data_IF_226541824383
#
_entry.id   IF_226541824383
#
_cell.length_a   1.000
_cell.length_b   1.000
_cell.length_c   1.000
_cell.angle_alpha   90.00
_cell.angle_beta   90.00
_cell.angle_gamma   90.00
#
_symmetry.space_group_name_H-M   'P 1'
#
loop_
_entity.id
_entity.type
_entity.pdbx_description
1 polymer ?
#
# COMPACT_ATOMS: atom_id res chain seq x y z
N UNK A 1 -2.08 18.43 58.37
CA UNK A 1 -2.91 17.75 59.01
C UNK A 1 -3.80 17.12 58.33
N UNK A 2 -4.03 15.71 58.67
CA UNK A 2 -4.79 14.93 59.65
C UNK A 2 -6.52 14.83 58.67
N UNK A 3 -7.09 14.02 58.48
CA UNK A 3 -6.83 12.64 59.82
C UNK A 3 -7.03 11.42 58.98
N UNK A 4 -6.67 10.00 59.44
CA UNK A 4 -6.74 8.70 59.06
C UNK A 4 -7.64 7.85 59.64
N UNK A 5 -8.17 6.85 59.79
CA UNK A 5 -9.03 5.67 60.20
C UNK A 5 -10.75 6.28 60.96
N UNK A 6 -11.03 5.02 59.62
CA UNK A 6 -12.00 4.33 60.83
C UNK A 6 -12.83 2.89 59.55
N UNK A 7 -11.81 2.04 59.10
CA UNK A 7 -12.25 0.40 59.75
C UNK A 7 -14.20 0.00 60.00
N UNK A 8 -13.66 -1.12 58.45
CA UNK A 8 -14.43 -2.33 59.18
C UNK A 8 -15.33 -2.71 58.71
N UNK A 9 -16.02 -3.35 57.69
CA UNK A 9 -16.57 -4.89 57.84
C UNK A 9 -18.25 -5.04 56.77
N UNK A 10 -18.57 -5.40 55.63
CA UNK A 10 -19.49 -5.69 55.90
C UNK A 10 -19.93 -6.57 54.30
N UNK A 11 -20.15 -7.68 53.75
CA UNK A 11 -20.19 -8.02 52.52
C UNK A 11 -22.15 -8.67 52.52
N UNK A 12 -22.53 -8.09 51.41
CA UNK A 12 -23.89 -8.62 50.76
C UNK A 12 -23.77 -8.31 49.34
N UNK A 13 -24.59 -9.05 48.66
CA UNK A 13 -24.93 -8.79 46.68
C UNK A 13 -25.62 -8.11 46.44
N UNK A 14 -25.44 -7.79 44.95
CA UNK A 14 -25.91 -7.36 43.97
C UNK A 14 -27.71 -7.08 44.00
N UNK A 15 -28.03 -5.93 44.28
CA UNK A 15 -29.36 -5.86 42.80
C UNK A 15 -29.43 -3.89 42.37
N UNK A 16 -29.91 -4.14 41.32
CA UNK A 16 -30.18 -3.00 40.48
C UNK A 16 -30.23 -1.41 40.61
N UNK A 17 -29.64 -0.26 39.85
CA UNK A 17 -30.93 0.75 40.26
C UNK A 17 -29.83 2.21 40.27
N UNK A 18 -29.52 2.81 39.15
CA UNK A 18 -29.00 4.43 38.56
C UNK A 18 -28.76 5.30 39.48
N UNK A 19 -28.18 6.45 40.03
CA UNK A 19 -27.38 7.18 38.18
C UNK A 19 -26.85 8.60 39.18
N UNK A 20 -26.83 9.07 38.51
CA UNK A 20 -26.61 9.75 36.79
C UNK A 20 -25.45 10.87 36.18
N UNK A 21 -25.21 11.28 35.69
CA UNK A 21 -24.35 12.48 34.68
C UNK A 21 -23.58 11.57 33.38
N UNK A 22 -23.77 11.85 32.27
CA UNK A 22 -24.01 12.96 31.52
C UNK A 22 -23.06 14.08 31.40
N UNK A 23 -23.16 13.64 29.67
CA UNK A 23 -22.35 14.87 28.99
C UNK A 23 -22.82 14.54 27.50
N UNK A 24 -23.13 15.54 26.85
CA UNK A 24 -23.56 15.55 25.65
C UNK A 24 -23.02 14.82 24.06
N UNK A 25 -23.56 14.79 23.14
CA UNK A 25 -23.83 15.22 21.88
C UNK A 25 -24.83 14.34 21.06
N UNK A 26 -25.16 15.21 20.36
CA UNK A 26 -27.03 14.82 19.69
C UNK A 26 -27.02 13.84 18.18
N UNK A 27 -27.77 13.50 18.02
CA UNK A 27 -28.12 12.87 17.13
C UNK A 27 -29.87 13.15 16.61
N UNK A 28 -29.93 13.33 14.95
CA UNK A 28 -31.27 13.33 14.77
C UNK A 28 -32.59 12.48 15.14
N UNK A 29 -34.02 12.58 15.06
CA UNK A 29 -35.33 12.12 15.22
C UNK A 29 -34.88 11.35 13.56
N UNK A 30 -35.50 10.25 13.55
CA UNK A 30 -36.25 9.02 14.08
C UNK A 30 -38.32 9.56 13.08
N UNK A 31 -37.69 8.40 11.88
CA UNK A 31 -39.36 7.76 12.19
C UNK A 31 -39.22 6.11 11.76
N UNK A 32 -39.75 5.20 12.06
CA UNK A 32 -40.43 3.40 11.90
C UNK A 32 -41.66 3.80 11.01
N UNK A 33 -41.80 2.78 10.16
CA UNK A 33 -42.73 1.65 10.08
C UNK A 33 -42.43 0.20 10.24
N UNK A 34 -43.44 -0.38 10.97
CA UNK A 34 -43.20 -1.67 11.00
C UNK A 34 -44.73 -2.80 10.67
N UNK A 35 -44.17 -3.58 9.45
CA UNK A 35 -44.87 -4.65 9.28
C UNK A 35 -44.20 -6.12 9.79
N UNK A 36 -45.14 -7.26 10.55
CA UNK A 36 -44.51 -8.36 11.06
C UNK A 36 -45.68 -9.25 9.54
N UNK A 37 -44.43 -10.07 9.43
CA UNK A 37 -45.41 -11.11 8.86
C UNK A 37 -44.40 -12.60 9.36
N UNK A 38 -44.68 -13.74 9.47
CA UNK A 38 -44.43 -15.10 9.72
C UNK A 38 -45.05 -15.87 9.02
N UNK A 39 -44.51 -16.80 7.33
CA UNK A 39 -44.75 -17.60 6.98
C UNK A 39 -43.47 -18.69 7.15
N UNK A 40 -43.93 -20.23 6.93
CA UNK A 40 -43.28 -21.14 7.29
C UNK A 40 -42.17 -22.11 6.11
N UNK A 41 -41.55 -22.78 6.24
CA UNK A 41 -40.80 -23.62 5.83
C UNK A 41 -41.06 -24.28 4.23
N UNK A 42 -39.99 -24.10 3.48
CA UNK A 42 -39.60 -24.28 2.30
C UNK A 42 -38.17 -24.92 1.41
N UNK A 43 -37.45 -25.77 1.59
CA UNK A 43 -36.60 -26.40 0.84
C UNK A 43 -36.32 -25.97 -0.68
N UNK A 44 -35.14 -25.44 -0.88
CA UNK A 44 -35.09 -25.48 -2.32
C UNK A 44 -33.64 -25.60 -2.52
N UNK A 45 -33.78 -26.87 -3.69
CA UNK A 45 -31.94 -26.65 -3.97
C UNK A 45 -31.59 -25.92 -5.44
N UNK A 46 -30.70 -25.14 -5.26
CA UNK A 46 -30.12 -24.59 -6.07
C UNK A 46 -29.22 -25.57 -7.49
N UNK A 47 -29.38 -25.48 -8.21
CA UNK A 47 -29.09 -26.42 -9.66
C UNK A 47 -27.74 -26.12 -10.26
N UNK A 48 -26.89 -26.80 -10.03
CA UNK A 48 -25.32 -26.67 -10.61
C UNK A 48 -25.66 -27.01 -12.29
N UNK A 49 -24.89 -25.83 -13.20
CA UNK A 49 -24.96 -26.06 -14.83
C UNK A 49 -23.48 -26.72 -15.40
N UNK A 50 -23.83 -27.96 -15.62
CA UNK A 50 -22.16 -28.75 -16.07
C UNK A 50 -22.46 -28.45 -17.68
N UNK A 51 -21.51 -28.34 -18.29
CA UNK A 51 -20.84 -28.12 -19.39
C UNK A 51 -20.34 -29.47 -19.92
N UNK A 52 -21.16 -29.69 -21.46
CA UNK A 52 -20.68 -31.15 -21.42
C UNK A 52 -19.38 -31.55 -22.80
N UNK A 53 -18.51 -32.27 -22.79
CA UNK A 53 -17.87 -33.23 -23.57
C UNK A 53 -18.48 -33.37 -24.76
N UNK A 54 -17.53 -32.96 -26.22
CA UNK A 54 -18.11 -33.68 -27.38
C UNK A 54 -16.80 -34.65 -27.37
N UNK A 55 -16.79 -35.56 -28.12
CA UNK A 55 -15.75 -36.53 -29.01
C UNK A 55 -16.13 -36.95 -30.42
N UNK A 56 -15.24 -36.87 -30.95
CA UNK A 56 -15.51 -37.83 -32.23
C UNK A 56 -14.26 -37.63 -33.44
N UNK A 57 -13.66 -39.18 -33.70
CA UNK A 57 -12.65 -39.54 -34.10
C UNK A 57 -12.78 -40.34 -35.78
N UNK A 58 -11.91 -39.79 -36.05
CA UNK A 58 -10.73 -40.51 -37.35
C UNK A 58 -12.19 -41.19 -38.73
N UNK A 59 -11.46 -41.78 -39.69
CA UNK A 59 -9.86 -42.17 -40.23
C UNK A 59 -9.59 -41.45 -41.37
N UNK A 60 -8.46 -41.85 -42.00
CA UNK A 60 -7.39 -42.15 -41.81
C UNK A 60 -6.21 -42.26 -42.73
N UNK A 61 -5.25 -42.48 -42.67
CA UNK A 61 -3.91 -43.09 -43.84
C UNK A 61 -3.32 -42.09 -44.86
N UNK A 62 -1.59 -42.45 -45.13
CA UNK A 62 -0.69 -41.77 -45.95
C UNK A 62 -0.38 -42.07 -47.41
N UNK A 63 0.07 -41.89 -48.19
CA UNK A 63 1.53 -42.37 -49.29
C UNK A 63 1.59 -41.15 -49.89
N UNK A 64 2.82 -41.29 -50.55
CA UNK A 64 3.79 -40.75 -51.59
C UNK A 64 4.18 -40.82 -52.58
N UNK A 65 4.74 -40.75 -53.90
CA UNK A 65 5.29 -39.12 -54.26
C UNK A 65 5.09 -39.37 -56.12
N UNK A 66 5.56 -37.64 -56.31
CA UNK A 66 6.48 -38.05 -57.88
C UNK A 66 5.38 -37.53 -59.08
N UNK A 67 6.26 -36.56 -59.06
CA UNK A 67 6.61 -35.93 -60.75
C UNK A 67 5.71 -35.83 -62.27
N UNK A 68 5.70 -34.39 -62.66
CA UNK A 68 6.17 -33.98 -63.58
C UNK A 68 5.41 -34.34 -64.75
N UNK A 69 5.73 -33.11 -65.73
CA UNK A 69 4.45 -32.06 -66.38
C UNK A 69 3.64 -31.87 -68.09
N UNK A 70 2.54 -30.88 -68.04
CA UNK A 70 2.83 -30.21 -69.22
C UNK A 70 1.69 -29.17 -69.02
N UNK A 71 2.44 -28.03 -69.72
CA UNK A 71 1.87 -27.17 -70.18
C UNK A 71 0.16 -26.92 -70.83
N UNK A 72 -0.91 -26.08 -70.68
CA UNK A 72 -0.88 -24.82 -71.56
C UNK A 72 -2.29 -23.71 -71.43
N UNK A 73 -2.37 -22.90 -71.31
CA UNK A 73 -3.10 -21.52 -71.34
C UNK A 73 -4.58 -21.42 -70.78
N UNK A 74 -4.68 -20.54 -70.03
CA UNK A 74 -6.40 -20.16 -69.98
C UNK A 74 -6.49 -19.02 -68.91
N UNK A 75 -6.95 -17.71 -69.80
CA UNK A 75 -7.64 -16.43 -69.00
C UNK A 75 -8.36 -16.14 -68.38
N UNK A 76 -7.88 -15.35 -67.11
CA UNK A 76 -9.21 -14.30 -66.60
C UNK A 76 -8.68 -13.13 -65.26
N UNK A 77 -8.87 -12.51 -65.13
CA UNK A 77 -8.81 -11.50 -63.65
C UNK A 77 -8.46 -11.76 -62.89
N UNK A 78 -6.94 -10.98 -62.69
CA UNK A 78 -6.73 -10.19 -61.25
C UNK A 78 -7.17 -9.16 -61.30
N UNK A 79 -8.32 -9.60 -60.36
CA UNK A 79 -9.23 -8.66 -59.42
C UNK A 79 -7.94 -7.86 -58.30
N UNK A 80 -7.23 -6.63 -59.09
CA UNK A 80 -6.44 -5.72 -57.94
C UNK A 80 -7.13 -5.15 -56.79
N UNK A 81 -6.87 -5.58 -55.72
CA UNK A 81 -7.37 -4.84 -54.50
C UNK A 81 -6.36 -3.71 -54.30
N UNK A 82 -6.54 -2.52 -54.96
CA UNK A 82 -5.92 -1.50 -54.38
C UNK A 82 -6.70 -0.89 -53.31
N UNK A 83 -6.31 -1.19 -52.22
CA UNK A 83 -6.70 -0.63 -50.86
C UNK A 83 -5.89 0.93 -51.07
N UNK A 84 -7.03 1.96 -50.87
CA UNK A 84 -6.60 3.49 -50.90
C UNK A 84 -5.62 3.45 -49.83
N UNK A 85 -4.80 3.95 -49.72
CA UNK A 85 -3.83 4.48 -48.76
C UNK A 85 -4.26 5.33 -48.14
N UNK A 86 -5.55 6.09 -48.16
CA UNK A 86 -5.89 7.34 -47.56
C UNK A 86 -6.91 6.20 -46.54
N UNK A 87 -7.14 5.11 -47.18
CA UNK A 87 -8.39 4.20 -46.33
C UNK A 87 -7.92 3.47 -45.18
N UNK A 88 -6.04 3.39 -45.74
CA UNK A 88 -5.31 2.59 -44.54
C UNK A 88 -4.60 3.23 -43.87
N UNK A 89 -4.43 4.51 -44.08
CA UNK A 89 -4.03 5.55 -43.08
C UNK A 89 -5.17 6.18 -42.09
N UNK A 90 -6.37 6.31 -43.02
CA UNK A 90 -7.40 6.59 -41.50
C UNK A 90 -7.75 4.82 -40.66
N UNK A 91 -7.70 4.23 -41.48
CA UNK A 91 -7.89 2.87 -40.32
C UNK A 91 -6.85 2.78 -39.13
N UNK A 92 -5.38 3.25 -40.08
CA UNK A 92 -4.15 3.05 -39.06
C UNK A 92 -4.51 4.57 -37.84
N UNK A 93 -4.72 5.51 -38.48
CA UNK A 93 -5.40 6.69 -37.30
C UNK A 93 -6.29 6.30 -36.53
N UNK A 94 -7.22 5.75 -37.11
CA UNK A 94 -8.52 5.16 -36.43
C UNK A 94 -7.82 4.15 -35.39
N UNK A 95 -7.18 3.20 -35.44
CA UNK A 95 -6.40 2.30 -34.53
C UNK A 95 -5.17 3.16 -33.95
N UNK A 96 -4.86 4.08 -33.80
CA UNK A 96 -4.17 4.70 -33.47
C UNK A 96 -4.84 5.76 -31.88
N UNK A 97 -5.94 6.13 -32.14
CA UNK A 97 -6.71 6.61 -31.59
C UNK A 97 -7.52 5.84 -30.85
N UNK A 98 -7.74 4.47 -31.30
CA UNK A 98 -8.40 3.61 -30.16
C UNK A 98 -7.04 3.02 -29.40
N UNK A 99 -6.06 2.87 -29.62
CA UNK A 99 -5.10 2.56 -28.77
C UNK A 99 -3.97 3.60 -27.89
N UNK A 100 -4.48 4.97 -28.25
CA UNK A 100 -4.71 6.02 -27.63
C UNK A 100 -4.98 5.59 -25.64
N UNK A 101 -4.46 5.51 -24.70
CA UNK A 101 -4.64 4.69 -23.84
C UNK A 101 -5.92 4.74 -23.44
N UNK A 102 -6.31 3.37 -22.67
CA UNK A 102 -7.31 3.53 -21.88
C UNK A 102 -6.66 3.80 -20.27
N UNK A 103 -5.96 5.24 -20.03
CA UNK A 103 -5.95 5.68 -18.48
C UNK A 103 -7.16 6.01 -18.31
N UNK A 104 -7.33 5.95 -16.80
CA UNK A 104 -8.70 5.93 -15.67
C UNK A 104 -8.18 7.41 -15.69
N UNK A 105 -8.96 7.96 -16.55
CA UNK A 105 -9.35 9.79 -16.71
C UNK A 105 -10.64 9.90 -15.88
N UNK A 106 -10.76 10.66 -15.09
CA UNK A 106 -12.08 11.22 -14.49
C UNK A 106 -13.01 11.18 -15.81
N UNK A 107 -14.24 10.77 -15.53
CA UNK A 107 -15.43 10.77 -16.96
C UNK A 107 -15.32 12.40 -17.09
N UNK A 108 -15.18 12.43 -18.56
CA UNK A 108 -15.14 13.84 -18.93
C UNK A 108 -15.71 14.91 -18.60
N UNK A 109 -17.19 14.58 -18.35
CA UNK A 109 -18.25 15.65 -17.75
C UNK A 109 -17.99 15.44 -16.16
N UNK A 110 -16.71 15.14 -15.48
CA UNK A 110 -16.86 15.55 -13.89
C UNK A 110 -16.44 16.76 -14.30
N UNK A 111 -16.57 17.94 -12.88
CA UNK A 111 -16.21 18.81 -13.02
C UNK A 111 -14.56 19.25 -12.65
N UNK A 112 -14.13 18.59 -12.08
CA UNK A 112 -12.51 18.23 -11.96
C UNK A 112 -11.26 18.44 -13.07
N UNK A 113 -12.33 17.31 -13.82
CA UNK A 113 -11.54 16.82 -15.42
C UNK A 113 -10.41 17.49 -15.69
N UNK A 114 -11.02 18.93 -16.10
CA UNK A 114 -10.08 20.22 -16.82
C UNK A 114 -9.25 21.02 -16.06
N UNK A 115 -9.34 20.43 -14.69
CA UNK A 115 -8.47 21.26 -13.49
C UNK A 115 -7.37 20.18 -13.31
N UNK A 116 -7.24 18.90 -13.07
CA UNK A 116 -6.73 17.79 -13.25
C UNK A 116 -6.04 18.08 -14.56
N UNK A 117 -6.22 17.78 -15.76
CA UNK A 117 -5.98 17.92 -17.23
C UNK A 117 -4.46 19.28 -17.21
N UNK A 118 -4.89 20.66 -16.32
CA UNK A 118 -4.33 21.37 -16.05
C UNK A 118 -3.14 21.28 -15.23
N UNK A 119 -3.68 20.66 -14.42
CA UNK A 119 -2.02 20.23 -13.57
C UNK A 119 -0.85 19.45 -14.32
N UNK A 120 -1.59 18.22 -14.67
CA UNK A 120 -0.53 17.35 -15.68
C UNK A 120 0.09 17.83 -17.01
N UNK A 121 -0.61 19.17 -17.47
CA UNK A 121 -0.04 19.95 -18.27
C UNK A 121 0.81 21.42 -17.68
N UNK A 122 0.59 21.40 -16.82
CA UNK A 122 1.82 22.63 -15.54
C UNK A 122 3.04 21.79 -15.52
N UNK A 123 3.37 20.96 -15.03
CA UNK A 123 4.60 19.99 -14.27
C UNK A 123 4.33 18.67 -14.06
N UNK A 124 3.56 17.72 -14.98
CA UNK A 124 4.16 16.30 -15.34
C UNK A 124 5.22 16.27 -16.12
N UNK A 125 6.04 14.62 -16.10
CA UNK A 125 5.34 14.12 -14.56
C UNK A 125 5.72 14.35 -13.27
N UNK A 126 4.94 13.92 -12.50
CA UNK A 126 5.34 14.65 -10.96
C UNK A 126 5.88 13.16 -10.07
N UNK A 127 6.41 13.64 -8.96
CA UNK A 127 7.02 12.69 -8.16
C UNK A 127 5.51 12.47 -7.20
N UNK A 128 4.87 11.35 -6.45
CA UNK A 128 3.83 11.29 -5.63
C UNK A 128 4.80 11.33 -4.37
N UNK A 129 4.88 12.21 -3.61
CA UNK A 129 5.25 12.25 -1.86
C UNK A 129 4.08 11.24 -1.18
N UNK A 130 4.11 10.27 -0.36
CA UNK A 130 2.87 9.91 0.37
C UNK A 130 2.85 9.69 1.58
N UNK A 131 2.45 10.63 2.38
CA UNK A 131 2.48 9.73 3.89
C UNK A 131 1.06 10.20 4.47
N UNK A 132 1.32 9.47 5.81
CA UNK A 132 -0.08 9.06 6.57
C UNK A 132 -0.71 9.88 7.93
N UNK A 133 0.36 10.10 8.84
CA UNK A 133 0.20 10.81 9.88
C UNK A 133 0.49 11.77 10.32
N UNK A 134 -0.25 12.51 10.91
CA UNK A 134 -0.29 13.92 10.72
C UNK A 134 1.46 14.63 11.30
N UNK A 135 1.69 14.13 12.17
CA UNK A 135 3.20 14.66 12.46
C UNK A 135 4.40 14.28 11.25
N UNK A 136 4.10 13.49 10.22
CA UNK A 136 5.01 13.83 9.00
C UNK A 136 4.45 14.64 8.04
N UNK A 137 3.53 15.35 7.86
CA UNK A 137 3.01 16.43 7.33
C UNK A 137 3.26 17.85 7.94
N UNK A 138 3.22 17.76 9.54
CA UNK A 138 4.00 18.54 10.35
C UNK A 138 5.66 18.32 10.22
N UNK A 139 6.15 17.80 9.92
CA UNK A 139 7.51 17.67 9.64
C UNK A 139 8.20 18.31 8.35
N UNK A 140 7.34 18.14 7.36
CA UNK A 140 7.36 18.61 5.58
C UNK A 140 6.76 20.14 5.86
N UNK A 141 5.42 20.68 6.37
CA UNK A 141 5.24 22.05 6.26
C UNK A 141 6.29 23.00 7.34
N UNK A 142 6.78 22.30 8.60
CA UNK A 142 7.96 23.06 9.65
C UNK A 142 9.28 23.05 8.56
N UNK A 143 9.75 21.88 8.15
CA UNK A 143 10.84 21.88 6.85
C UNK A 143 10.92 23.29 5.64
N UNK A 144 9.66 23.89 5.77
CA UNK A 144 10.13 24.22 4.18
C UNK A 144 10.95 23.86 2.95
N UNK A 145 10.74 22.28 2.86
CA UNK A 145 11.03 21.96 1.16
C UNK A 145 10.18 21.85 0.27
N UNK A 146 8.88 21.89 0.40
CA UNK A 146 7.93 22.14 -0.17
C UNK A 146 7.67 23.40 -0.47
N UNK A 147 7.06 23.98 -1.79
CA UNK A 147 6.97 25.35 -2.47
C UNK A 147 5.45 24.97 -3.62
N UNK A 148 4.77 25.71 -2.72
CA UNK A 148 3.18 25.22 -3.80
C UNK A 148 3.29 25.75 -4.90
N UNK A 149 2.83 25.34 -5.91
CA UNK A 149 1.98 25.78 -7.53
C UNK A 149 1.60 26.87 -7.12
N UNK A 150 1.62 27.93 -7.86
CA UNK A 150 1.16 29.44 -7.62
C UNK A 150 0.14 29.55 -8.26
N UNK A 151 -0.71 28.84 -8.95
CA UNK A 151 -1.70 28.75 -10.02
C UNK A 151 -2.48 27.66 -9.36
N UNK A 152 -2.51 26.64 -8.98
CA UNK A 152 -3.32 25.52 -8.50
C UNK A 152 -2.42 24.87 -7.42
N UNK A 153 -2.26 25.10 -6.02
CA UNK A 153 -1.44 25.01 -5.35
C UNK A 153 -2.20 23.94 -4.47
N UNK A 154 -3.38 23.22 -4.56
CA UNK A 154 -3.79 21.94 -4.56
C UNK A 154 -5.11 21.69 -4.97
N UNK A 155 -5.37 20.09 -5.02
CA UNK A 155 -6.89 19.36 -5.78
C UNK A 155 -7.22 18.51 -4.46
N UNK A 156 -8.20 18.91 -4.25
CA UNK A 156 -9.14 17.95 -3.05
C UNK A 156 -10.21 16.65 -4.68
N UNK A 157 -9.93 15.37 -3.91
CA UNK A 157 -10.57 14.33 -4.81
C UNK A 157 -10.92 13.36 -3.39
N UNK A 158 -12.27 13.11 -3.37
CA UNK A 158 -12.30 12.00 -2.76
C UNK A 158 -12.24 12.04 -1.22
N UNK A 159 -11.98 13.67 -0.47
CA UNK A 159 -12.13 13.93 0.73
C UNK A 159 -10.23 14.00 0.72
N UNK A 160 -9.61 13.71 -0.20
CA UNK A 160 -8.03 14.08 -0.13
C UNK A 160 -7.63 15.12 -0.75
N UNK A 161 -6.66 15.54 0.11
CA UNK A 161 -6.16 16.57 -0.43
C UNK A 161 -4.34 16.57 -1.15
N UNK A 162 -3.94 17.15 -2.29
CA UNK A 162 -3.95 16.59 -3.30
C UNK A 162 -2.46 17.96 -3.25
N UNK A 163 -1.69 17.99 -2.52
CA UNK A 163 -0.94 19.60 -3.06
C UNK A 163 -0.10 19.23 -3.80
N UNK A 164 -0.28 20.50 -4.65
CA UNK A 164 1.06 20.56 -6.23
C UNK A 164 2.03 21.68 -5.66
N UNK A 165 2.89 21.11 -6.30
CA UNK A 165 4.36 21.97 -6.30
C UNK A 165 5.61 21.21 -6.40
N UNK A 166 6.80 22.10 -5.55
CA UNK A 166 8.18 21.13 -5.86
C UNK A 166 8.84 21.25 -5.14
N UNK A 167 9.75 20.12 -4.80
CA UNK A 167 10.99 19.68 -3.50
C UNK A 167 11.85 19.89 -4.67
N UNK A 168 13.03 20.98 -4.12
CA UNK A 168 14.40 21.30 -4.51
C UNK A 168 14.04 21.24 -5.90
N UNK A 169 13.53 21.84 -6.31
CA UNK A 169 13.24 21.80 -7.86
C UNK A 169 12.18 20.96 -8.52
N UNK A 170 12.29 19.60 -8.38
CA UNK A 170 11.71 18.73 -8.67
C UNK A 170 10.07 18.65 -8.53
N UNK A 171 9.26 18.31 -9.62
CA UNK A 171 7.69 18.80 -9.17
C UNK A 171 7.37 17.64 -8.46
N UNK A 172 6.32 17.88 -7.47
CA UNK A 172 6.02 17.17 -6.72
C UNK A 172 4.24 17.15 -6.19
N UNK A 173 3.95 16.25 -6.13
CA UNK A 173 2.32 16.26 -5.98
C UNK A 173 2.30 15.52 -4.33
N UNK A 174 2.11 15.95 -2.96
CA UNK A 174 2.07 15.56 -2.19
C UNK A 174 1.00 15.26 -1.12
N UNK A 175 0.16 13.91 -0.68
CA UNK A 175 -1.05 14.03 -0.08
C UNK A 175 -1.01 12.74 1.13
N UNK A 176 -1.85 13.35 2.18
CA UNK A 176 -2.40 12.49 3.35
C UNK A 176 -3.12 11.30 2.99
N UNK A 177 -2.42 9.99 3.51
CA UNK A 177 -3.42 8.98 2.98
C UNK A 177 -4.37 8.85 4.39
N UNK A 178 -4.14 8.90 5.62
CA UNK A 178 -4.77 8.51 6.71
C UNK A 178 -4.18 7.01 6.86
N UNK A 179 -3.64 7.07 8.02
CA UNK A 179 -3.86 5.56 8.61
C UNK A 179 -3.97 4.07 7.71
N UNK A 180 -3.51 2.64 8.21
CA UNK A 180 -4.25 1.84 7.35
C UNK A 180 -4.03 1.49 5.69
N UNK A 181 -4.47 0.31 5.67
CA UNK A 181 -3.98 -0.14 4.79
C UNK A 181 -5.25 0.10 3.33
N UNK A 182 -6.47 -0.07 3.39
CA UNK A 182 -7.61 0.22 2.73
C UNK A 182 -7.56 2.08 1.99
N UNK A 183 -7.07 2.77 3.44
CA UNK A 183 -6.87 4.42 3.34
C UNK A 183 -5.92 4.57 2.06
N UNK A 184 -4.26 3.79 2.56
CA UNK A 184 -3.21 3.92 1.66
C UNK A 184 -3.36 3.87 0.35
N UNK A 185 -4.38 2.45 -0.17
CA UNK A 185 -4.44 2.20 -1.50
C UNK A 185 -5.40 3.08 -2.13
N UNK A 186 -6.05 3.22 -1.82
CA UNK A 186 -7.40 4.00 -2.34
C UNK A 186 -6.98 5.48 -2.38
N UNK A 187 -5.51 6.18 -1.62
CA UNK A 187 -5.21 7.31 -1.55
C UNK A 187 -4.40 6.81 -2.93
N UNK A 188 -3.33 6.22 -3.51
CA UNK A 188 -2.47 5.72 -4.25
C UNK A 188 -2.93 5.59 -5.46
N UNK A 189 -4.10 4.68 -5.57
CA UNK A 189 -5.30 4.42 -7.01
C UNK A 189 -5.66 6.00 -7.07
N UNK A 190 -6.27 6.88 -6.56
CA UNK A 190 -6.89 8.33 -6.65
C UNK A 190 -5.34 9.29 -7.39
N UNK A 191 -4.04 9.01 -7.01
CA UNK A 191 -2.86 9.56 -7.06
C UNK A 191 -2.67 8.96 -8.85
N UNK A 192 -2.77 7.85 -8.92
CA UNK A 192 -2.06 7.19 -10.11
C UNK A 192 -3.13 7.46 -11.40
N UNK A 193 -4.34 7.37 -11.14
CA UNK A 193 -5.76 7.53 -12.28
C UNK A 193 -5.39 8.80 -12.57
N UNK A 194 -5.06 10.22 -11.45
CA UNK A 194 -5.54 11.19 -11.87
C UNK A 194 -4.60 12.07 -12.53
N UNK A 195 -3.39 11.93 -11.93
CA UNK A 195 -2.13 12.23 -11.69
C UNK A 195 -0.95 12.44 -12.98
N UNK A 196 -0.49 12.22 -13.58
CA UNK A 196 1.25 11.93 -14.47
C UNK A 196 2.20 12.40 -13.33
N UNK A 197 2.38 10.88 -12.79
CA UNK A 197 3.26 10.42 -11.85
C UNK A 197 3.89 9.33 -12.17
N UNK A 198 5.25 9.85 -12.37
CA UNK A 198 6.75 8.79 -12.31
C UNK A 198 6.73 8.33 -11.68
N UNK A 199 6.74 8.38 -10.38
CA UNK A 199 6.54 7.17 -9.72
C UNK A 199 6.14 7.45 -8.10
N UNK A 200 6.24 6.87 -7.16
CA UNK A 200 6.16 6.92 -5.41
C UNK A 200 6.62 7.08 -4.34
N UNK A 201 6.99 8.27 -3.75
CA UNK A 201 7.99 8.21 -2.80
C UNK A 201 7.52 7.65 -1.69
N UNK A 202 7.33 6.89 -0.63
CA UNK A 202 6.21 6.66 0.53
C UNK A 202 7.20 7.28 1.87
N UNK A 203 7.61 7.89 2.83
CA UNK A 203 7.95 8.29 4.07
C UNK A 203 6.88 8.58 5.19
N UNK A 204 7.10 7.81 6.25
CA UNK A 204 6.79 7.95 7.83
C UNK A 204 7.60 7.17 9.02
N UNK A 205 6.71 6.92 10.06
CA UNK A 205 7.16 6.47 11.25
C UNK A 205 6.41 5.27 11.20
N UNK A 206 7.75 4.18 11.84
CA UNK A 206 7.73 2.46 12.43
C UNK A 206 8.06 2.33 13.31
N UNK A 207 6.91 1.24 14.01
CA UNK A 207 7.88 0.40 15.24
C UNK A 207 9.29 -0.41 14.75
N UNK A 208 9.87 -0.74 15.53
CA UNK A 208 11.32 -1.08 15.09
C UNK A 208 10.93 -2.65 15.56
N UNK A 209 10.69 -4.36 15.05
CA UNK A 209 10.46 -5.44 15.46
C UNK A 209 11.51 -6.08 16.20
N UNK A 210 13.11 -5.37 16.01
CA UNK A 210 14.45 -5.83 16.69
C UNK A 210 14.83 -5.05 17.25
N UNK A 211 16.13 -5.35 17.40
CA UNK A 211 17.23 -4.50 18.53
C UNK A 211 19.09 -3.93 17.16
N UNK A 212 18.13 -4.11 15.67
CA UNK A 212 19.62 -3.63 15.32
C UNK A 212 19.26 -2.23 14.29
N UNK A 213 17.69 -2.08 14.91
CA UNK A 213 17.24 -0.30 14.48
C UNK A 213 17.20 0.62 16.11
N UNK A 214 17.98 1.74 16.04
CA UNK A 214 17.33 2.63 17.25
C UNK A 214 16.25 3.47 16.89
N UNK A 215 15.80 4.27 17.68
CA UNK A 215 15.20 5.15 17.49
C UNK A 215 15.30 6.52 16.66
N UNK A 216 14.76 7.31 15.90
CA UNK A 216 15.21 7.96 14.37
C UNK A 216 16.36 7.67 13.61
N UNK A 217 16.39 6.14 13.70
CA UNK A 217 16.84 5.69 12.29
C UNK A 217 15.71 5.08 11.48
N UNK A 218 16.22 5.59 9.79
CA UNK A 218 15.62 5.74 8.86
C UNK A 218 15.96 3.90 8.00
N UNK A 219 14.85 3.48 7.99
CA UNK A 219 15.11 1.97 7.38
C UNK A 219 14.51 2.57 5.68
N UNK A 220 15.44 2.26 4.87
CA UNK A 220 15.23 2.13 3.39
C UNK A 220 14.94 0.56 2.87
N UNK A 221 13.74 0.47 2.54
CA UNK A 221 13.04 -1.05 2.68
C UNK A 221 12.92 -1.30 1.31
N UNK A 222 13.60 -3.21 1.12
CA UNK A 222 14.10 -3.71 -0.43
C UNK A 222 12.56 -4.53 -0.35
N UNK A 223 12.04 -4.89 0.61
CA UNK A 223 10.42 -5.74 0.29
C UNK A 223 9.84 -5.30 1.50
N UNK A 224 8.25 -5.84 0.93
CA UNK A 224 7.15 -4.91 2.16
C UNK A 224 6.37 -6.23 2.17
N UNK A 225 5.46 -6.41 3.45
CA UNK A 225 4.30 -7.87 3.50
C UNK A 225 3.08 -7.45 4.11
N UNK A 226 2.40 -8.14 3.53
CA UNK A 226 0.95 -8.07 4.67
C UNK A 226 1.67 -8.96 5.88
N UNK A 227 1.62 -9.05 6.53
CA UNK A 227 1.53 -9.42 7.79
C UNK A 227 0.14 -10.09 8.56
N UNK A 228 -0.83 -8.54 8.50
CA UNK A 228 -1.97 -8.57 8.51
C UNK A 228 -2.65 -9.85 8.23
N UNK A 229 -2.23 -10.34 7.19
CA UNK A 229 -2.94 -11.15 6.36
C UNK A 229 -2.90 -12.92 6.54
N UNK A 230 -4.17 -13.60 6.80
CA UNK A 230 -3.76 -14.92 7.63
C UNK A 230 -5.11 -15.74 7.69
N UNK A 231 -4.40 -16.92 7.57
CA UNK A 231 -6.16 -17.65 7.60
C UNK A 231 -6.03 -18.69 8.85
N UNK A 232 -7.04 -18.96 9.78
CA UNK A 232 -7.52 -20.12 10.54
C UNK A 232 -7.01 -21.07 10.22
N UNK A 233 -5.96 -21.44 11.28
CA UNK A 233 -5.89 -23.18 10.46
C UNK A 233 -6.69 -24.19 11.68
N UNK A 234 -7.78 -25.37 11.37
CA UNK A 234 -7.95 -26.13 12.11
C UNK A 234 -7.96 -26.70 13.64
N UNK A 235 -8.83 -26.52 14.70
CA UNK A 235 -7.85 -26.84 15.73
C UNK A 235 -7.47 -28.11 15.81
N UNK A 236 -5.99 -28.62 16.00
CA UNK A 236 -4.98 -29.92 15.54
C UNK A 236 -4.83 -30.37 14.70
N UNK A 237 -4.70 -29.25 13.32
CA UNK A 237 -4.36 -29.34 12.12
C UNK A 237 -2.75 -29.39 12.17
N UNK A 238 -2.55 -30.55 10.81
CA UNK A 238 -1.02 -30.36 10.81
C UNK A 238 -0.50 -29.02 10.51
N UNK A 239 1.11 -28.81 10.62
CA UNK A 239 1.45 -27.82 10.10
C UNK A 239 1.35 -27.85 8.69
N UNK A 240 1.36 -26.17 8.44
CA UNK A 240 0.93 -25.98 6.93
C UNK A 240 2.51 -26.16 5.75
N UNK A 241 2.15 -25.36 4.84
CA UNK A 241 3.49 -24.85 3.92
C UNK A 241 3.87 -23.40 4.30
N UNK A 242 2.92 -22.81 4.79
CA UNK A 242 3.71 -21.24 5.16
C UNK A 242 3.92 -20.94 6.51
N UNK A 243 4.35 -20.08 7.23
CA UNK A 243 4.80 -19.59 8.50
C UNK A 243 3.53 -19.65 9.17
N UNK A 244 3.48 -19.96 10.18
CA UNK A 244 2.59 -20.28 11.41
C UNK A 244 2.81 -19.68 12.85
N UNK A 245 1.64 -18.69 13.16
CA UNK A 245 1.86 -18.20 14.77
C UNK A 245 1.00 -19.34 15.89
N UNK A 246 1.22 -20.18 16.71
CA UNK A 246 0.88 -20.85 17.37
C UNK A 246 0.19 -20.26 18.98
N UNK A 247 -0.63 -19.63 18.77
CA UNK A 247 -1.04 -18.87 20.11
C UNK A 247 -0.41 -19.80 21.57
N UNK A 248 -0.59 -21.15 21.60
CA UNK A 248 -0.53 -22.36 22.44
C UNK A 248 1.38 -21.62 22.58
N UNK A 249 2.24 -21.55 21.87
CA UNK A 249 3.89 -21.66 22.31
C UNK A 249 3.61 -19.83 22.95
N UNK A 250 2.88 -18.96 23.30
CA UNK A 250 2.70 -17.66 23.55
C UNK A 250 1.96 -17.86 25.05
N UNK A 251 1.09 -18.82 25.46
CA UNK A 251 0.71 -18.84 26.20
C UNK A 251 1.49 -18.48 27.69
N UNK A 252 1.15 -17.83 28.88
CA UNK A 252 1.17 -17.46 30.20
C UNK A 252 0.50 -17.40 31.16
N UNK A 253 0.83 -17.99 32.48
CA UNK A 253 2.14 -18.37 32.94
C UNK A 253 3.15 -19.72 32.03
N UNK A 254 2.17 -20.79 31.95
CA UNK A 254 2.37 -21.84 31.04
C UNK A 254 2.21 -21.99 29.64
N UNK A 255 2.79 -22.74 29.32
CA UNK A 255 3.26 -22.51 27.45
C UNK A 255 2.18 -24.25 27.35
N UNK A 256 1.18 -24.45 26.08
CA UNK A 256 0.31 -25.68 25.93
C UNK A 256 -0.50 -25.07 24.93
N UNK A 257 -1.60 -26.51 24.86
CA UNK A 257 -2.17 -25.96 24.10
C UNK A 257 -3.53 -24.97 24.25
N UNK A 258 -4.07 -24.05 22.81
CA UNK A 258 -4.93 -22.85 22.97
C UNK A 258 -5.82 -23.49 22.63
N UNK A 259 -6.78 -22.94 22.25
CA UNK A 259 -8.14 -23.54 21.76
C UNK A 259 -8.49 -22.29 20.40
N UNK A 260 -7.71 -21.53 20.51
CA UNK A 260 -7.46 -20.21 19.25
C UNK A 260 -6.66 -20.89 17.73
N UNK A 261 -5.75 -22.67 18.79
CA UNK A 261 -4.89 -23.26 17.89
C UNK A 261 -3.49 -22.23 17.54
N UNK A 262 -4.05 -22.01 15.95
CA UNK A 262 -2.77 -21.26 14.84
C UNK A 262 -3.66 -20.11 13.99
N UNK A 263 -2.57 -19.10 13.72
CA UNK A 263 -3.09 -18.65 12.38
C UNK A 263 -1.91 -19.31 11.48
N UNK A 264 -1.99 -18.99 10.08
CA UNK A 264 -1.53 -19.76 8.96
C UNK A 264 -1.10 -18.16 8.13
N UNK A 265 -0.26 -17.49 7.84
CA UNK A 265 0.15 -16.33 6.62
C UNK A 265 0.19 -16.65 5.97
N UNK A 266 -0.73 -15.94 5.04
CA UNK A 266 -0.73 -15.91 3.32
C UNK A 266 -0.07 -14.96 2.57
N UNK A 267 0.22 -14.99 1.21
CA UNK A 267 0.62 -14.33 0.31
C UNK A 267 -0.49 -13.69 -0.67
N UNK A 268 -0.30 -12.21 -0.82
CA UNK A 268 -1.59 -11.19 -1.28
C UNK A 268 -1.57 -11.45 -2.78
N UNK A 269 -2.47 -11.27 -3.39
CA UNK A 269 -2.81 -11.83 -5.21
C UNK A 269 -2.71 -10.26 -5.37
N UNK A 270 -1.41 -10.29 -6.43
CA UNK A 270 -0.90 -9.21 -7.04
C UNK A 270 -1.48 -9.31 -8.76
N UNK A 271 -2.26 -8.15 -8.74
CA UNK A 271 -2.79 -7.93 -10.40
C UNK A 271 -2.44 -6.92 -10.92
N UNK A 272 -0.81 -6.79 -11.97
CA UNK A 272 -0.57 -6.15 -12.94
C UNK A 272 -0.84 -6.04 -14.33
N UNK A 273 -0.97 -4.75 -14.59
CA UNK A 273 -1.00 -4.26 -16.56
C UNK A 273 -0.77 -5.22 -17.26
N UNK A 274 -1.36 -5.89 -17.96
CA UNK A 274 -0.32 -7.09 -19.03
C UNK A 274 0.40 -8.29 -18.37
N UNK A 275 -0.24 -8.46 -17.32
CA UNK A 275 0.30 -9.94 -16.37
C UNK A 275 -0.67 -11.17 -16.17
N UNK A 276 -0.48 -12.58 -15.84
CA UNK A 276 -1.71 -13.07 -15.18
C UNK A 276 -1.59 -12.41 -13.12
N UNK A 277 -2.66 -12.90 -12.70
CA UNK A 277 -2.51 -12.67 -11.13
C UNK A 277 -0.84 -13.40 -10.67
N UNK A 278 -0.10 -12.90 -9.59
CA UNK A 278 0.93 -13.33 -9.22
C UNK A 278 0.37 -13.54 -7.30
N UNK A 279 0.74 -14.81 -7.00
CA UNK A 279 0.47 -14.73 -5.33
C UNK A 279 1.92 -14.13 -4.90
N UNK A 280 1.82 -13.50 -4.30
CA UNK A 280 3.68 -12.80 -3.58
C UNK A 280 3.26 -12.66 -2.10
N UNK A 281 4.47 -13.13 -1.14
CA UNK A 281 4.58 -12.68 0.18
C UNK A 281 5.08 -11.47 0.25
N UNK A 282 6.47 -11.73 -0.54
CA UNK A 282 6.80 -10.08 -0.77
C UNK A 282 6.88 -9.31 -1.48
N UNK A 283 5.97 -8.33 -1.39
CA UNK A 283 6.14 -7.18 -2.05
C UNK A 283 7.57 -6.55 -2.33
N UNK A 284 8.38 -6.63 -3.57
CA UNK A 284 9.75 -5.67 -3.79
C UNK A 284 9.52 -4.45 -4.04
N UNK A 285 10.10 -3.30 -3.71
CA UNK A 285 10.41 -1.88 -4.14
C UNK A 285 10.51 -1.87 -5.45
N UNK A 286 10.62 -0.77 -6.55
CA UNK A 286 11.50 -0.83 -7.17
C UNK A 286 13.04 -0.67 -7.18
N UNK A 287 13.73 -1.99 -8.39
CA UNK A 287 15.01 -1.93 -7.94
C UNK A 287 16.12 -1.04 -7.90
N UNK A 288 15.80 -0.22 -9.18
CA UNK A 288 16.31 1.20 -9.53
C UNK A 288 16.08 2.12 -8.80
N UNK A 289 15.23 2.31 -7.80
CA UNK A 289 14.77 3.32 -7.26
C UNK A 289 15.59 3.03 -5.57
N UNK A 290 15.83 1.84 -5.52
CA UNK A 290 16.40 1.06 -4.36
C UNK A 290 17.77 1.44 -4.41
N UNK A 291 18.27 1.12 -5.31
CA UNK A 291 19.73 1.21 -5.70
C UNK A 291 20.09 2.76 -5.62
N UNK A 292 19.71 3.19 -5.95
CA UNK A 292 19.50 4.82 -6.32
C UNK A 292 19.39 5.26 -4.72
N UNK A 293 18.57 4.81 -3.95
CA UNK A 293 18.53 5.23 -2.30
C UNK A 293 19.74 4.49 -1.39
N UNK A 294 20.26 3.71 -2.07
CA UNK A 294 22.00 3.17 -1.26
C UNK A 294 22.79 4.18 -0.98
N UNK A 295 22.86 5.35 -2.22
CA UNK A 295 23.43 6.26 -1.93
C UNK A 295 23.55 7.41 -0.68
N UNK A 296 22.40 7.10 -0.21
CA UNK A 296 22.19 7.70 1.26
C UNK A 296 21.97 7.02 2.39
N UNK A 297 23.14 6.24 2.38
CA UNK A 297 23.11 5.17 3.64
C UNK A 297 24.04 6.25 4.83
N UNK A 298 25.14 6.85 4.39
CA UNK A 298 26.25 7.92 4.80
C UNK A 298 25.14 9.41 5.14
N UNK A 299 23.65 9.04 4.80
CA UNK A 299 23.14 10.44 4.88
C UNK A 299 23.45 11.04 6.44
N UNK A 300 23.57 12.21 7.09
CA UNK A 300 23.48 12.87 8.46
C UNK A 300 22.06 12.77 8.70
N UNK A 301 21.53 12.00 9.71
CA UNK A 301 20.51 12.23 10.38
C UNK A 301 20.22 13.15 11.49
N UNK A 302 19.10 14.20 11.82
CA UNK A 302 19.17 14.88 12.98
C UNK A 302 19.03 13.73 14.41
N UNK A 303 19.83 14.11 15.34
CA UNK A 303 20.47 13.28 16.30
C UNK A 303 19.02 14.15 17.79
N UNK A 304 19.07 15.18 17.43
CA UNK A 304 18.26 16.24 18.17
C UNK A 304 17.15 17.08 17.78
N UNK A 305 15.75 16.76 18.15
CA UNK A 305 14.74 17.22 17.97
C UNK A 305 15.18 19.41 18.05
N UNK A 306 14.92 19.54 19.66
CA UNK A 306 15.43 20.51 20.03
C UNK A 306 16.61 20.85 21.11
N UNK A 307 16.93 21.55 21.77
CA UNK A 307 17.82 21.70 23.19
C UNK A 307 17.87 20.36 24.28
N UNK A 308 16.17 20.29 24.67
CA UNK A 308 15.91 19.46 25.53
C UNK A 308 15.64 18.11 25.18
N UNK A 309 15.94 17.92 23.73
CA UNK A 309 15.15 16.42 23.06
C UNK A 309 16.65 15.69 22.27
N UNK A 310 17.49 15.24 22.73
CA UNK A 310 17.85 14.66 21.62
C UNK A 310 18.68 12.97 22.17
N UNK A 311 18.65 12.01 21.15
CA UNK A 311 18.99 10.97 21.24
C UNK A 311 20.71 10.84 21.79
N UNK A 312 20.76 9.84 22.66
CA UNK A 312 22.19 9.23 22.75
C UNK A 312 23.32 9.37 21.68
N UNK A 313 22.92 8.65 20.56
CA UNK A 313 23.33 8.06 19.90
C UNK A 313 22.93 9.03 18.41
N UNK A 314 23.92 9.49 17.33
CA UNK A 314 23.40 9.83 16.02
C UNK A 314 22.78 8.86 14.97
N UNK A 315 21.58 8.74 14.70
CA UNK A 315 20.87 8.13 13.60
C UNK A 315 21.16 7.89 12.41
N UNK A 316 21.00 7.11 11.81
CA UNK A 316 21.59 6.15 10.71
C UNK A 316 20.99 5.70 9.50
N UNK A 317 20.82 5.90 8.16
CA UNK A 317 20.14 4.84 7.34
C UNK A 317 20.96 3.93 6.75
N UNK A 318 19.69 3.11 6.89
CA UNK A 318 19.59 1.58 7.16
C UNK A 318 19.03 0.79 6.21
N UNK A 319 20.04 0.12 5.04
CA UNK A 319 19.47 -0.10 3.89
C UNK A 319 19.07 -1.58 3.91
N UNK A 320 18.08 -2.11 2.57
CA UNK A 320 18.17 -3.30 2.16
C UNK A 320 17.18 -4.20 3.29
N UNK A 321 16.52 -3.76 3.88
CA UNK A 321 15.88 -4.05 5.27
C UNK A 321 14.26 -4.65 4.70
N UNK A 322 13.20 -5.35 5.20
CA UNK A 322 12.31 -5.87 5.27
C UNK A 322 10.76 -5.10 6.22
N UNK A 323 10.23 -4.35 5.89
CA UNK A 323 8.95 -3.56 6.25
C UNK A 323 7.59 -4.84 6.25
N UNK A 324 6.63 -4.28 7.68
CA UNK A 324 5.83 -5.56 7.95
C UNK A 324 4.30 -4.98 7.91
N UNK A 325 3.36 -4.60 7.70
CA UNK A 325 2.02 -4.17 7.19
C UNK A 325 1.14 -4.72 7.96
N UNK A 326 0.31 -3.76 8.83
CA UNK A 326 -1.19 -4.90 8.94
C UNK A 326 -2.04 -3.32 9.43
N UNK A 327 -3.02 -3.64 9.35
CA UNK A 327 -3.89 -2.89 10.08
C UNK A 327 -3.76 -2.56 12.32
N UNK A 328 -2.47 -2.86 12.00
CA UNK A 328 -2.78 -3.35 13.35
C UNK A 328 -1.23 -2.56 14.35
N UNK A 329 -1.21 -1.31 15.16
CA UNK A 329 -0.45 -0.87 16.06
C UNK A 329 -0.06 -2.09 16.82
N UNK A 330 1.09 -2.41 16.93
CA UNK A 330 2.28 -2.79 17.62
C UNK A 330 2.64 -2.62 18.56
N UNK A 331 1.90 -2.85 19.37
CA UNK A 331 2.38 -2.93 21.21
C UNK A 331 2.61 -4.29 21.91
N UNK A 332 3.24 -5.27 21.35
CA UNK A 332 3.49 -6.19 21.72
C UNK A 332 4.96 -7.10 21.46
N UNK A 333 6.05 -6.54 22.19
CA UNK A 333 6.92 -7.72 22.30
C UNK A 333 7.19 -8.58 22.15
N UNK A 334 5.97 -9.71 22.20
CA UNK A 334 6.37 -11.41 21.80
C UNK A 334 6.18 -11.61 20.48
N UNK A 335 5.06 -10.87 19.53
CA UNK A 335 4.85 -10.76 18.63
C UNK A 335 5.81 -10.05 17.47
N UNK A 336 6.23 -8.85 17.94
CA UNK A 336 7.60 -8.16 17.15
C UNK A 336 8.44 -9.46 17.14
N UNK A 337 8.73 -9.77 18.09
CA UNK A 337 9.92 -10.73 18.24
C UNK A 337 9.78 -11.93 17.08
N UNK A 338 8.62 -12.65 17.26
CA UNK A 338 7.97 -13.63 16.06
C UNK A 338 8.13 -12.66 14.83
N UNK A 339 7.90 -11.78 14.69
CA UNK A 339 7.98 -11.14 12.95
C UNK A 339 9.27 -10.96 12.76
N UNK A 340 10.12 -10.62 13.24
CA UNK A 340 11.68 -10.31 13.04
C UNK A 340 12.37 -12.19 13.14
N UNK A 341 12.05 -12.96 14.07
CA UNK A 341 12.71 -14.41 13.99
C UNK A 341 11.97 -15.39 12.67
N UNK A 342 11.07 -14.65 12.02
CA UNK A 342 9.93 -16.04 11.14
C UNK A 342 10.25 -15.23 10.05
N UNK A 343 10.30 -13.77 9.38
CA UNK A 343 10.48 -13.08 8.45
C UNK A 343 11.53 -12.09 8.23
N UNK A 344 12.40 -12.07 8.98
CA UNK A 344 13.52 -10.75 8.98
C UNK A 344 13.06 -9.54 8.72
N UNK A 345 11.89 -9.33 9.51
CA UNK A 345 11.27 -8.20 9.28
C UNK A 345 11.77 -7.07 10.81
N UNK A 346 11.93 -6.11 10.07
CA UNK A 346 13.19 -4.81 10.54
C UNK A 346 12.10 -3.68 11.26
N UNK A 347 11.19 -3.78 10.92
CA UNK A 347 9.91 -2.49 10.89
C UNK A 347 8.45 -2.40 10.54
N UNK A 348 7.77 -2.12 11.50
CA UNK A 348 6.00 -2.39 11.29
C UNK A 348 4.93 -1.05 11.02
N UNK A 349 4.27 -0.88 10.26
CA UNK A 349 3.32 -0.12 9.68
C UNK A 349 2.11 -0.30 9.30
N UNK A 350 0.91 0.35 9.19
CA UNK A 350 -0.34 0.17 8.81
C UNK A 350 -0.47 0.59 7.16
N UNK A 351 1.11 0.93 6.00
CA UNK A 351 0.58 1.48 5.24
C UNK A 351 1.29 1.01 4.15
N UNK A 352 2.56 0.84 4.31
CA UNK A 352 3.24 0.69 3.00
C UNK A 352 3.17 -0.44 2.13
N UNK A 353 2.58 -2.09 2.38
CA UNK A 353 2.79 -2.72 1.90
C UNK A 353 1.41 -2.79 0.80
N UNK A 354 0.73 -1.75 0.96
CA UNK A 354 -0.64 -1.08 0.17
C UNK A 354 -0.41 -0.03 -0.68
N UNK A 355 0.71 0.88 -0.27
CA UNK A 355 1.72 1.93 -1.11
C UNK A 355 1.95 1.06 -2.11
N UNK A 356 3.13 0.05 -2.06
CA UNK A 356 3.91 -0.52 -2.91
C UNK A 356 2.80 -1.61 -3.72
N UNK A 357 2.12 -2.31 -3.35
CA UNK A 357 1.18 -2.94 -4.18
C UNK A 357 0.21 -2.39 -4.95
N UNK A 358 -0.33 -0.98 -5.05
CA UNK A 358 -1.21 -0.22 -5.80
C UNK A 358 0.23 0.11 -7.01
N UNK A 359 1.57 0.67 -6.37
CA UNK A 359 2.36 0.76 -7.36
C UNK A 359 3.01 0.05 -8.52
N UNK A 360 3.02 -1.32 -8.03
CA UNK A 360 3.02 -2.54 -8.46
C UNK A 360 2.11 -2.86 -9.56
N UNK A 361 0.84 -2.81 -8.95
CA UNK A 361 -0.64 -2.78 -10.13
C UNK A 361 -0.66 -2.09 -11.50
N UNK A 362 -0.49 -1.01 -11.23
CA UNK A 362 -0.34 0.26 -11.69
C UNK A 362 1.08 -0.04 -13.31
N UNK A 363 2.31 -0.22 -12.39
CA UNK A 363 3.41 -0.77 -12.90
C UNK A 363 4.52 0.86 -12.63
N UNK A 364 3.94 1.47 -11.47
CA UNK A 364 4.86 2.94 -11.62
C UNK A 364 5.87 2.06 -10.40
N UNK A 365 7.28 3.00 -10.45
CA UNK A 365 7.97 2.55 -9.48
C UNK A 365 7.71 3.32 -8.01
N UNK A 366 8.76 2.79 -6.93
CA UNK A 366 8.44 2.95 -5.74
C UNK A 366 9.23 2.72 -4.82
N UNK A 367 9.43 3.48 -3.83
CA UNK A 367 9.96 3.23 -2.24
C UNK A 367 9.83 3.72 -1.23
N UNK A 368 10.05 3.36 0.32
CA UNK A 368 10.07 3.26 1.26
C UNK A 368 10.96 3.96 2.17
N UNK A 369 10.79 5.40 3.01
CA UNK A 369 11.51 5.23 3.96
C UNK A 369 11.05 5.26 5.51
N UNK A 370 11.10 4.35 5.85
CA UNK A 370 10.39 4.57 7.96
C UNK A 370 11.13 4.97 8.67
N UNK A 371 10.78 6.09 9.51
CA UNK A 371 12.00 6.62 10.42
C UNK A 371 10.99 5.96 11.76
N UNK A 372 12.09 5.71 12.84
CA UNK A 372 12.05 4.59 13.99
C UNK A 372 11.46 5.38 15.18
N UNK A 373 10.10 5.22 15.62
CA UNK A 373 9.17 6.19 16.83
C UNK A 373 9.23 5.38 17.82
N UNK A 374 9.06 4.01 17.34
CA UNK A 374 8.69 2.95 19.01
C UNK A 374 10.13 1.69 18.45
N UNK A 375 9.13 0.46 19.56
CA UNK A 375 10.27 -0.56 19.51
C UNK A 375 8.85 -2.15 19.64
N UNK A 376 7.36 -1.32 19.02
CA UNK A 376 7.03 -2.42 18.76
C UNK A 376 6.05 -3.04 19.77
N UNK A 377 6.30 -2.17 21.49
CA UNK A 377 5.85 -2.88 22.30
C UNK A 377 6.94 -3.62 22.85
N UNK A 378 8.03 -3.01 22.90
CA UNK A 378 9.83 -3.32 23.56
C UNK A 378 10.49 -1.85 24.16
N UNK A 379 9.15 -1.17 24.13
CA UNK A 379 9.95 0.44 24.69
C UNK A 379 8.80 0.60 26.42
N UNK A 380 8.99 1.66 27.00
CA UNK A 380 8.48 2.13 27.76
C UNK A 380 6.73 2.38 27.50
N UNK A 381 6.03 2.26 28.08
CA UNK A 381 4.01 1.85 27.86
C UNK A 381 3.87 3.26 26.76
N UNK A 382 4.32 4.81 26.95
CA UNK A 382 4.17 5.76 26.27
C UNK A 382 4.73 6.39 25.32
N UNK A 383 4.10 6.30 24.14
CA UNK A 383 4.47 6.64 22.75
C UNK A 383 5.20 8.45 22.78
N UNK A 384 6.30 8.99 22.71
CA UNK A 384 6.92 10.26 22.47
C UNK A 384 7.02 10.80 21.51
N UNK A 385 5.69 12.19 21.67
CA UNK A 385 5.88 12.94 20.90
C UNK A 385 7.23 13.48 20.10
N UNK A 386 8.08 13.42 20.89
CA UNK A 386 9.53 13.68 20.58
C UNK A 386 10.23 13.08 19.20
N UNK A 387 9.67 10.93 20.13
CA UNK A 387 10.15 10.70 19.24
C UNK A 387 9.80 10.36 17.77
N UNK A 388 8.39 10.50 17.86
CA UNK A 388 7.80 10.51 16.38
C UNK A 388 7.70 11.49 15.51
N UNK A 389 8.10 13.02 16.09
CA UNK A 389 8.51 14.09 15.16
C UNK A 389 10.13 13.81 15.17
N UNK A 390 10.87 13.24 15.76
CA UNK A 390 12.10 13.48 15.19
C UNK A 390 12.27 12.34 13.81
N UNK A 391 11.91 10.95 14.16
CA UNK A 391 11.57 9.95 12.85
C UNK A 391 11.02 10.49 11.80
N UNK A 392 9.69 11.24 11.70
CA UNK A 392 9.11 12.04 11.02
C UNK A 392 10.31 12.91 10.19
N UNK A 393 10.99 13.72 10.77
CA UNK A 393 11.99 14.55 10.48
C UNK A 393 12.91 13.92 9.61
N UNK A 394 13.36 12.72 10.10
CA UNK A 394 14.47 12.07 9.89
C UNK A 394 14.13 11.86 8.32
N UNK A 395 12.80 10.32 8.58
CA UNK A 395 12.44 9.98 7.14
C UNK A 395 11.97 11.34 5.86
N UNK A 396 11.62 12.32 6.34
CA UNK A 396 11.42 13.28 5.82
C UNK A 396 13.04 13.91 4.99
N UNK A 397 13.96 13.67 5.63
CA UNK A 397 15.15 14.33 4.95
C UNK A 397 15.79 13.33 4.22
N UNK A 398 15.46 11.91 4.50
CA UNK A 398 16.12 10.96 3.63
C UNK A 398 15.14 11.15 2.47
N UNK A 399 13.54 11.44 2.56
CA UNK A 399 12.77 11.26 1.02
C UNK A 399 13.06 12.47 0.26
N UNK A 400 13.55 13.47 1.03
CA UNK A 400 14.00 15.17 0.17
C UNK A 400 15.16 14.40 -0.55
N UNK A 401 16.43 14.39 0.28
CA UNK A 401 17.61 13.69 -0.57
C UNK A 401 17.30 13.21 -1.80
N UNK A 402 16.38 11.82 -1.49
CA UNK A 402 15.91 11.00 -2.60
C UNK A 402 15.46 11.77 -4.32
N UNK A 403 14.13 12.33 -3.74
CA UNK A 403 13.60 13.13 -4.86
C UNK A 403 15.17 13.91 -5.69
N UNK A 404 15.84 14.29 -5.41
CA UNK A 404 16.90 15.29 -5.60
C UNK A 404 18.51 14.43 -6.33
N UNK A 405 17.72 13.00 -6.25
CA UNK A 405 18.88 12.12 -6.56
C UNK A 405 18.50 11.32 -7.85
N UNK A 406 17.21 11.30 -7.76
CA UNK A 406 16.78 10.89 -9.40
C UNK A 406 16.74 11.66 -10.35
N UNK A 407 16.15 12.96 -10.03
CA UNK A 407 15.87 13.87 -11.12
C UNK A 407 17.33 14.25 -11.81
N UNK A 408 18.75 14.01 -11.14
CA UNK A 408 20.12 14.68 -11.11
C UNK A 408 20.47 13.22 -12.18
N UNK A 409 20.08 11.94 -11.41
CA UNK A 409 20.62 10.71 -12.77
C UNK A 409 19.78 10.69 -14.02
N UNK A 410 18.37 10.53 -13.97
CA UNK A 410 17.62 11.32 -14.78
C UNK A 410 18.45 12.41 -16.44
N UNK A 411 18.95 13.36 -15.32
CA UNK A 411 19.53 14.31 -16.47
C UNK A 411 20.70 13.62 -16.87
N UNK A 412 21.60 12.71 -16.37
CA UNK A 412 22.45 11.99 -16.55
C UNK A 412 22.46 11.18 -17.92
N UNK A 413 21.17 10.34 -18.01
CA UNK A 413 20.93 9.17 -19.21
C UNK A 413 20.07 10.13 -20.08
N UNK A 414 19.89 11.37 -20.04
CA UNK A 414 19.30 12.28 -21.31
C UNK A 414 20.43 12.64 -22.17
N UNK A 415 21.84 12.24 -21.92
CA UNK A 415 22.93 12.95 -22.86
C UNK A 415 23.69 12.09 -23.26
#
# INVERSE_FOLDING_TARGET
MSLWLLRRLGKWQATDCAATAAWDLGRWLVQLLQTKQCVAGGSILFPATTFFHFLGEFPSRQSHPHRHPTMIMGLNQRRRWVLDVKSVVMLGLGLLLAMAQHTVQLRSNHPMHGIVDRVNEIGGPYIGLVMAYPPEELALITSRLFVHNSRIPFIDLAGRRFNVGKIKNVDVIYVMTGEQTVNAGITVQILLDAFDIRGVVHYGTAGSSNNSLSFGDVSVMKYVAFTGSWKWKAFKSETGQLPELDFGAFNFPVRGKNLLAKVEFTPSQLYSAGKPMEELFWLPVDSEWFDIATQLQDLELRRCLNDTYCLPETPKVIVGLRGSTADIFLDNAAYREFLFKQFNVSTVDEESAAIVMACLSNAVPSIVFRGVSDLGGGSDRLLSISRISLASVNALRVAAEFIALIDKNNLVHDQ
#
